data_IF_167525912514
#
_entry.id   IF_167525912514
#
_cell.length_a   1.000
_cell.length_b   1.000
_cell.length_c   1.000
_cell.angle_alpha   90.00
_cell.angle_beta   90.00
_cell.angle_gamma   90.00
#
_symmetry.space_group_name_H-M   'P 1'
#
loop_
_entity.id
_entity.type
_entity.pdbx_description
1 polymer ?
#
# COMPACT_ATOMS: atom_id res chain seq x y z
N UNK A 1 -12.31 -14.26 -7.77
CA UNK A 1 -11.50 -14.20 -6.92
C UNK A 1 -12.34 -14.43 -5.07
N UNK A 2 -11.93 -15.37 -4.84
CA UNK A 2 -12.59 -15.88 -2.86
C UNK A 2 -11.50 -14.97 -1.92
N UNK A 3 -12.00 -14.89 -1.04
CA UNK A 3 -11.15 -14.21 0.08
C UNK A 3 -10.73 -15.14 1.09
N UNK A 4 -11.61 -16.29 1.38
CA UNK A 4 -11.09 -17.17 1.81
C UNK A 4 -10.57 -17.82 1.48
N UNK A 5 -10.33 -18.18 0.10
CA UNK A 5 -9.35 -19.38 -0.55
C UNK A 5 -8.10 -17.90 -1.31
N UNK A 6 -8.16 -16.88 -0.90
CA UNK A 6 -6.57 -16.38 -1.06
C UNK A 6 -6.08 -16.12 0.67
N UNK A 7 -6.81 -15.87 2.02
CA UNK A 7 -6.21 -16.28 2.85
C UNK A 7 -5.65 -17.90 3.30
N UNK A 8 -5.73 -18.56 3.16
CA UNK A 8 -5.73 -19.83 2.98
C UNK A 8 -4.49 -20.16 1.92
N UNK A 9 -4.49 -20.08 1.02
CA UNK A 9 -2.91 -19.81 0.25
C UNK A 9 -1.92 -18.82 0.81
N UNK A 10 -2.45 -17.55 0.98
CA UNK A 10 -1.80 -16.59 1.79
C UNK A 10 -1.18 -17.30 2.86
N UNK A 11 -1.54 -17.93 3.85
CA UNK A 11 -1.00 -18.78 5.57
C UNK A 11 -0.51 -19.95 4.74
N UNK A 12 -0.59 -20.76 3.67
CA UNK A 12 0.51 -21.95 3.40
C UNK A 12 1.49 -21.07 2.66
N UNK A 13 1.41 -20.05 2.14
CA UNK A 13 2.86 -19.79 1.30
C UNK A 13 3.41 -18.82 2.45
N UNK A 14 3.32 -18.26 3.12
CA UNK A 14 4.09 -17.26 3.83
C UNK A 14 3.93 -17.65 5.57
N UNK A 15 2.92 -18.59 6.17
CA UNK A 15 3.08 -19.23 7.26
C UNK A 15 2.12 -18.40 7.93
N UNK A 16 1.84 -18.35 9.42
CA UNK A 16 0.83 -18.07 10.65
C UNK A 16 1.46 -16.60 11.03
N UNK A 17 2.79 -16.19 10.89
CA UNK A 17 3.64 -15.47 11.92
C UNK A 17 3.37 -13.73 10.41
N UNK A 18 3.13 -14.29 8.97
CA UNK A 18 3.22 -13.29 8.39
C UNK A 18 1.96 -12.47 8.33
N UNK A 19 1.77 -11.23 8.61
CA UNK A 19 0.16 -10.31 9.17
C UNK A 19 -0.36 -10.73 7.29
N UNK A 20 -1.92 -10.69 7.73
CA UNK A 20 -2.60 -10.97 6.58
C UNK A 20 -2.56 -8.75 6.17
N UNK A 21 -2.57 -8.92 4.64
CA UNK A 21 -2.50 -7.73 3.56
C UNK A 21 -3.74 -6.96 4.52
N UNK A 22 -3.66 -5.48 3.96
CA UNK A 22 -4.73 -4.65 4.31
C UNK A 22 -5.02 -4.10 3.11
N UNK A 23 -6.95 -4.06 2.77
CA UNK A 23 -7.41 -3.51 1.62
C UNK A 23 -7.83 -2.17 2.23
N UNK A 24 -7.32 -1.10 1.22
CA UNK A 24 -8.02 -0.36 0.90
C UNK A 24 -9.23 0.15 -0.20
N UNK A 25 -9.88 0.99 0.06
CA UNK A 25 -11.01 1.71 -1.06
C UNK A 25 -11.46 2.92 -0.56
N UNK A 26 -12.38 3.74 -2.00
CA UNK A 26 -12.91 4.41 -1.69
C UNK A 26 -14.40 4.73 -1.48
N UNK A 27 -15.44 5.44 -0.72
CA UNK A 27 -17.09 5.45 -0.54
C UNK A 27 -17.63 6.58 -0.54
N UNK A 28 -18.69 6.94 -0.21
CA UNK A 28 -19.19 7.94 -0.11
C UNK A 28 -20.13 7.35 1.29
N UNK A 29 -19.86 5.75 1.39
CA UNK A 29 -20.53 5.99 2.83
C UNK A 29 -19.32 5.91 4.45
N UNK A 30 -19.63 5.97 5.21
CA UNK A 30 -18.91 5.61 6.56
C UNK A 30 -18.62 4.23 6.97
N UNK A 31 -18.32 3.49 7.06
CA UNK A 31 -17.64 2.28 7.66
C UNK A 31 -17.49 1.83 9.06
N UNK A 32 -17.00 3.40 9.79
CA UNK A 32 -16.63 3.40 11.30
C UNK A 32 -16.35 4.49 11.61
N UNK A 33 -16.60 4.62 12.51
CA UNK A 33 -16.05 6.26 13.51
C UNK A 33 -14.41 6.01 13.74
N UNK A 34 -13.16 7.12 13.16
CA UNK A 34 -12.38 6.78 13.69
C UNK A 34 -12.09 8.44 13.63
N UNK A 35 -11.22 8.35 14.93
CA UNK A 35 -10.77 9.68 15.74
C UNK A 35 -9.81 10.19 15.04
N UNK A 36 -9.43 11.82 14.92
CA UNK A 36 -8.72 12.35 13.92
C UNK A 36 -7.45 12.23 14.20
N UNK A 37 -6.71 11.93 13.53
CA UNK A 37 -5.41 10.96 13.20
C UNK A 37 -3.78 12.38 13.11
N UNK A 38 -3.93 13.12 14.04
CA UNK A 38 -2.80 14.08 13.84
C UNK A 38 -1.31 13.56 13.27
N UNK A 39 -0.84 14.08 11.76
CA UNK A 39 0.25 14.09 10.95
C UNK A 39 -0.14 12.67 10.12
N UNK A 40 0.26 11.97 10.40
CA UNK A 40 0.59 10.48 9.17
C UNK A 40 -0.74 9.55 9.87
N UNK A 41 -1.45 9.70 8.80
CA UNK A 41 -2.80 8.93 8.91
C UNK A 41 -2.41 7.39 9.36
N UNK A 42 -1.17 6.79 8.62
CA UNK A 42 -0.58 5.72 8.92
C UNK A 42 -0.47 5.12 10.20
N UNK A 43 -0.77 6.15 11.51
CA UNK A 43 -0.53 5.93 12.56
C UNK A 43 -1.75 4.85 12.93
N UNK A 44 -2.53 5.17 11.95
CA UNK A 44 -4.13 4.33 12.77
C UNK A 44 -3.96 2.69 11.75
N UNK A 45 -3.18 2.94 10.98
CA UNK A 45 -2.98 1.29 10.32
C UNK A 45 -2.73 -0.14 11.55
N UNK A 46 -2.51 0.57 12.94
CA UNK A 46 -2.27 -0.51 14.03
C UNK A 46 -3.44 -0.95 14.97
N UNK A 47 -4.73 0.00 14.55
CA UNK A 47 -6.14 -0.30 14.65
C UNK A 47 -6.48 -1.30 13.19
N UNK A 48 -5.83 -1.21 12.48
CA UNK A 48 -6.67 -2.26 11.12
C UNK A 48 -5.57 -3.01 11.79
N UNK A 49 -4.71 -3.56 11.82
CA UNK A 49 -3.41 -5.04 11.75
C UNK A 49 -4.39 -5.29 13.24
N UNK A 50 -4.96 -4.75 14.40
CA UNK A 50 -5.87 -5.33 15.18
C UNK A 50 -7.03 -5.83 14.67
N UNK A 51 -7.95 -5.76 13.72
CA UNK A 51 -8.67 -5.91 13.01
C UNK A 51 -9.74 -5.17 13.32
N UNK A 52 -9.63 -3.91 13.34
CA UNK A 52 -10.91 -2.79 13.54
C UNK A 52 -10.67 -2.12 11.33
N UNK A 53 -11.65 -1.25 10.70
CA UNK A 53 -11.76 -0.16 10.09
C UNK A 53 -11.68 0.95 10.52
N UNK A 54 -11.42 1.49 9.65
CA UNK A 54 -10.53 2.83 9.94
C UNK A 54 -11.69 3.53 8.53
N UNK A 55 -12.25 4.68 8.89
CA UNK A 55 -12.79 5.40 7.64
C UNK A 55 -11.87 6.68 7.83
N UNK A 56 -11.18 7.40 6.65
CA UNK A 56 -10.50 8.49 6.23
C UNK A 56 -11.14 9.54 5.23
N UNK A 57 -10.98 10.82 5.92
CA UNK A 57 -11.67 12.02 5.32
C UNK A 57 -10.40 13.18 5.21
N UNK A 58 -11.36 14.22 4.78
CA UNK A 58 -9.82 15.60 5.05
C UNK A 58 -10.15 16.11 6.63
N UNK A 59 -11.17 15.46 7.35
CA UNK A 59 -11.13 16.26 8.50
C UNK A 59 -10.77 15.45 9.60
N UNK A 60 -10.34 13.95 9.02
CA UNK A 60 -9.75 13.04 9.80
C UNK A 60 -8.03 12.83 9.80
N UNK A 61 -7.82 13.14 8.47
CA UNK A 61 -6.18 13.07 7.92
C UNK A 61 -5.19 14.59 8.48
N UNK A 62 -4.71 14.26 9.43
CA UNK A 62 -3.74 15.46 9.91
C UNK A 62 -2.82 16.19 9.11
N UNK A 63 -2.43 15.32 8.70
CA UNK A 63 -0.93 15.55 7.22
C UNK A 63 -1.54 16.04 5.80
N UNK A 64 -0.95 17.11 5.57
CA UNK A 64 -1.35 18.26 4.47
C UNK A 64 -0.81 16.97 3.12
N UNK A 65 -0.06 16.55 3.56
CA UNK A 65 0.65 15.59 2.44
C UNK A 65 -0.25 14.56 1.93
N UNK A 66 -1.08 13.52 3.51
CA UNK A 66 -1.87 12.51 3.60
C UNK A 66 -2.84 12.83 2.27
N UNK A 67 -3.77 14.36 3.45
CA UNK A 67 -5.09 14.85 2.53
C UNK A 67 -4.66 14.92 0.66
N UNK A 68 -3.96 15.31 0.39
CA UNK A 68 -3.42 15.66 -0.73
C UNK A 68 -3.19 14.31 -1.48
N UNK A 69 -2.15 13.36 -1.43
CA UNK A 69 -2.20 11.97 -1.60
C UNK A 69 -3.22 11.20 -1.70
N UNK A 70 -4.26 10.68 -0.85
CA UNK A 70 -5.39 10.23 -1.18
C UNK A 70 -6.26 11.28 -2.01
N UNK A 71 -6.08 12.19 -2.49
CA UNK A 71 -7.22 12.88 -3.38
C UNK A 71 -8.12 13.60 -2.71
N UNK A 72 -8.17 14.31 -1.49
CA UNK A 72 -9.38 15.00 -0.57
C UNK A 72 -9.22 16.25 -0.69
N UNK A 73 -7.80 16.86 -0.79
CA UNK A 73 -7.04 18.08 -0.77
C UNK A 73 -6.26 18.14 -1.86
N UNK A 74 -6.23 20.04 -2.67
CA UNK A 74 -5.35 20.09 -3.11
C UNK A 74 -3.81 20.24 -2.71
N UNK A 75 -2.67 20.38 -3.48
CA UNK A 75 -1.46 20.39 -2.55
C UNK A 75 -1.49 21.78 -1.80
N UNK A 76 -1.11 21.47 -0.68
CA UNK A 76 -0.82 23.11 -0.18
C UNK A 76 0.78 23.65 -0.54
N UNK A 77 0.60 24.70 -0.86
CA UNK A 77 1.60 25.57 -0.98
C UNK A 77 2.39 25.44 -0.16
N UNK A 78 2.93 25.31 0.85
CA UNK A 78 4.27 24.72 1.95
C UNK A 78 4.74 24.15 1.70
N UNK A 79 4.12 22.67 0.73
CA UNK A 79 4.45 21.55 0.62
C UNK A 79 6.21 21.36 -0.53
N UNK A 80 6.22 21.67 -0.94
CA UNK A 80 7.39 21.98 -2.05
C UNK A 80 8.92 22.79 -1.32
N UNK A 81 8.78 23.46 0.00
CA UNK A 81 9.34 23.71 0.21
C UNK A 81 9.82 23.16 1.89
N UNK A 82 8.83 22.59 2.49
CA UNK A 82 8.97 21.58 3.39
C UNK A 82 9.82 20.56 2.86
N UNK A 83 9.33 19.92 1.84
CA UNK A 83 9.52 18.48 1.20
C UNK A 83 11.48 18.81 0.70
N UNK A 84 11.57 19.76 0.42
CA UNK A 84 13.18 20.22 0.21
C UNK A 84 14.24 20.93 0.92
N UNK A 85 13.63 22.20 1.70
CA UNK A 85 14.54 22.82 2.49
C UNK A 85 14.54 22.59 3.92
N UNK A 86 13.66 21.70 4.43
CA UNK A 86 13.20 21.22 5.63
C UNK A 86 13.74 19.86 5.55
N UNK A 87 12.80 19.08 5.22
CA UNK A 87 13.36 17.54 5.21
C UNK A 87 14.27 17.55 3.84
N UNK A 88 14.67 18.14 3.31
CA UNK A 88 15.82 17.48 2.25
C UNK A 88 15.83 16.48 1.30
N UNK A 89 14.68 15.74 0.77
CA UNK A 89 13.97 15.10 0.20
C UNK A 89 14.55 15.22 -1.29
N UNK A 90 14.40 16.15 -2.01
CA UNK A 90 14.52 16.91 -3.07
C UNK A 90 15.51 18.34 -2.70
N UNK A 91 16.32 17.96 -3.85
CA UNK A 91 17.28 19.53 -3.29
C UNK A 91 16.38 20.69 -3.77
N UNK A 92 15.48 20.68 -4.20
CA UNK A 92 14.59 22.14 -4.67
C UNK A 92 13.16 22.81 -4.80
N UNK A 93 12.40 23.15 -4.58
CA UNK A 93 11.10 23.34 -4.24
C UNK A 93 10.36 22.70 -5.87
N UNK A 94 11.12 23.13 -6.70
CA UNK A 94 10.92 22.98 -8.01
C UNK A 94 11.00 21.29 -8.73
N UNK A 95 11.92 20.94 -8.34
CA UNK A 95 11.82 19.56 -8.06
C UNK A 95 10.60 18.59 -7.80
N UNK A 96 10.30 19.41 -6.51
CA UNK A 96 9.11 18.82 -5.85
C UNK A 96 7.64 18.91 -6.71
N UNK A 97 7.61 20.42 -7.24
CA UNK A 97 6.48 20.67 -7.40
C UNK A 97 6.65 19.80 -9.78
N UNK A 98 7.69 19.67 -10.14
CA UNK A 98 7.78 19.41 -11.34
C UNK A 98 7.48 17.39 -11.38
N UNK A 99 7.60 16.96 -9.99
CA UNK A 99 7.80 15.89 -9.60
C UNK A 99 6.19 15.44 -9.33
N UNK A 100 5.86 16.59 -8.96
CA UNK A 100 4.14 16.38 -8.40
C UNK A 100 3.04 16.57 -9.71
N UNK A 101 3.73 17.63 -11.01
CA UNK A 101 2.88 17.50 -11.83
C UNK A 101 3.19 16.42 -12.82
N UNK A 102 3.95 15.41 -12.76
CA UNK A 102 4.57 14.44 -13.58
C UNK A 102 3.04 13.18 -13.10
N UNK A 103 3.33 13.20 -11.57
CA UNK A 103 2.36 12.06 -11.11
C UNK A 103 0.96 12.37 -11.14
N UNK A 104 0.28 13.64 -11.50
CA UNK A 104 -0.74 13.97 -11.46
C UNK A 104 -1.03 13.58 -10.48
N UNK A 105 -1.83 13.68 -9.50
CA UNK A 105 -2.64 12.86 -8.14
C UNK A 105 -4.27 13.14 -8.18
N UNK A 106 -4.74 12.55 -8.44
CA UNK A 106 -6.70 12.47 -8.77
C UNK A 106 -6.68 13.16 -7.43
N UNK A 107 -7.97 13.90 -8.03
CA UNK A 107 -9.01 14.35 -6.70
C UNK A 107 -9.92 13.24 -6.74
N UNK A 108 -10.29 13.01 -5.79
CA UNK A 108 -11.25 11.85 -5.34
C UNK A 108 -12.86 12.71 -5.05
N UNK A 109 -13.91 11.80 -5.62
CA UNK A 109 -15.48 12.71 -5.72
C UNK A 109 -15.98 11.61 -4.06
N UNK A 110 -15.02 10.60 -3.90
CA UNK A 110 -15.40 9.53 -2.72
C UNK A 110 -15.73 10.64 -1.08
N UNK A 111 -16.50 10.55 -0.36
CA UNK A 111 -16.26 11.35 1.10
C UNK A 111 -15.78 10.59 1.67
N UNK A 112 -15.20 9.37 1.58
CA UNK A 112 -14.02 8.56 2.43
C UNK A 112 -13.10 7.34 1.57
N UNK A 113 -12.26 7.37 2.32
CA UNK A 113 -11.42 6.46 1.84
C UNK A 113 -10.87 5.63 3.28
N UNK A 114 -11.28 3.95 3.24
CA UNK A 114 -11.26 2.97 4.06
C UNK A 114 -10.64 2.01 4.28
N UNK A 115 -9.90 1.70 5.45
CA UNK A 115 -8.43 0.31 5.53
C UNK A 115 -9.39 -0.29 6.36
N UNK A 116 -8.85 -1.50 6.26
CA UNK A 116 -9.63 -3.00 6.58
C UNK A 116 -8.53 -4.09 6.74
N UNK A 117 -8.54 -4.82 7.09
CA UNK A 117 -7.78 -6.32 7.16
C UNK A 117 -8.55 -7.60 6.26
N UNK A 118 -7.88 -7.87 5.34
CA UNK A 118 -8.74 -8.64 4.64
C UNK A 118 -9.94 -9.45 5.30
N UNK A 119 -9.40 -9.82 6.49
CA UNK A 119 -10.56 -10.81 6.81
C UNK A 119 -11.69 -10.35 7.67
N UNK A 120 -12.10 -8.88 7.35
CA UNK A 120 -13.10 -7.95 7.74
C UNK A 120 -13.48 -7.54 5.93
N UNK A 121 -13.32 -8.36 4.88
CA UNK A 121 -14.23 -7.90 4.19
C UNK A 121 -15.07 -9.06 3.57
N UNK A 122 -16.40 -8.60 2.59
CA UNK A 122 -17.42 -9.58 2.62
C UNK A 122 -16.73 -9.62 1.39
N UNK A 123 -16.02 -9.38 -0.09
CA UNK A 123 -15.67 -9.35 -0.97
C UNK A 123 -14.43 -8.28 -1.13
N UNK A 124 -13.99 -8.68 -2.64
CA UNK A 124 -12.55 -7.66 -3.15
C UNK A 124 -13.44 -6.88 -3.89
N UNK A 125 -14.86 -6.48 -4.14
CA UNK A 125 -15.34 -5.92 -5.02
C UNK A 125 -14.69 -4.13 -4.52
N UNK A 126 -14.42 -3.36 -5.42
CA UNK A 126 -14.41 -1.62 -5.56
C UNK A 126 -13.41 -1.42 -4.55
N UNK A 127 -12.97 -2.79 -4.34
CA UNK A 127 -11.24 -2.42 -3.40
C UNK A 127 -10.06 -1.87 -4.64
N UNK A 128 -8.98 -0.82 -4.11
CA UNK A 128 -8.31 -0.22 -5.17
C UNK A 128 -6.94 -0.96 -4.88
N UNK A 129 -6.23 -1.60 -4.24
CA UNK A 129 -5.41 -2.47 -3.65
C UNK A 129 -5.27 -2.78 -2.40
N UNK A 130 -3.87 -3.82 -2.27
CA UNK A 130 -3.78 -4.52 -0.89
C UNK A 130 -2.44 -4.33 -0.50
N UNK A 131 -2.32 -3.51 0.68
CA UNK A 131 -1.15 -3.23 1.05
C UNK A 131 -0.40 -4.42 2.16
N UNK A 132 0.74 -4.64 1.89
CA UNK A 132 1.54 -5.82 2.26
C UNK A 132 2.15 -5.04 3.48
N UNK A 133 2.53 -5.10 5.24
CA UNK A 133 3.05 -4.98 6.14
C UNK A 133 4.80 -5.80 6.13
N UNK A 134 5.77 -6.15 5.42
CA UNK A 134 6.74 -6.70 4.77
C UNK A 134 7.96 -6.75 5.12
N UNK A 135 8.56 -7.85 6.21
CA UNK A 135 9.76 -8.11 6.21
C UNK A 135 10.82 -8.31 4.75
N UNK A 136 12.08 -8.39 5.20
CA UNK A 136 12.58 -8.79 3.58
C UNK A 136 12.69 -9.97 3.20
N UNK A 137 12.26 -10.92 3.89
CA UNK A 137 12.03 -11.95 3.84
C UNK A 137 10.29 -12.27 2.61
N UNK A 138 9.65 -11.70 3.67
CA UNK A 138 7.82 -11.64 2.34
C UNK A 138 7.89 -10.93 1.71
N UNK A 139 8.68 -9.83 1.73
CA UNK A 139 9.07 -8.99 0.31
C UNK A 139 9.51 -9.65 -0.72
N UNK A 140 10.69 -11.07 -0.26
CA UNK A 140 11.44 -11.67 -1.42
C UNK A 140 10.23 -12.25 -2.07
N UNK A 141 8.93 -12.99 -1.19
CA UNK A 141 7.97 -13.92 -1.58
C UNK A 141 6.68 -13.12 -2.58
N UNK A 142 6.68 -12.30 -2.03
CA UNK A 142 5.34 -10.75 -2.60
C UNK A 142 5.98 -10.44 -4.24
N UNK A 143 7.42 -10.28 -4.15
CA UNK A 143 8.35 -9.69 -5.28
C UNK A 143 8.20 -10.62 -6.64
N UNK A 144 9.11 -11.77 -5.86
CA UNK A 144 9.20 -13.42 -6.95
C UNK A 144 7.93 -13.36 -7.50
N UNK A 145 6.27 -13.38 -6.88
CA UNK A 145 5.10 -13.97 -7.26
C UNK A 145 4.66 -12.70 -8.35
N UNK A 146 5.14 -11.25 -7.46
CA UNK A 146 4.83 -10.61 -8.93
C UNK A 146 5.66 -10.07 -10.11
N UNK A 147 6.78 -11.19 -10.14
CA UNK A 147 7.40 -11.26 -10.97
C UNK A 147 6.90 -12.96 -12.25
N UNK A 148 6.27 -13.32 -11.69
CA UNK A 148 6.02 -15.21 -11.68
C UNK A 148 5.55 -15.04 -13.14
N UNK A 149 5.06 -14.17 -13.98
CA UNK A 149 3.86 -14.62 -15.19
C UNK A 149 3.93 -13.36 -16.00
N UNK A 150 4.90 -12.50 -15.56
CA UNK A 150 5.71 -11.08 -16.78
C UNK A 150 6.82 -11.16 -16.77
N UNK A 151 7.38 -10.51 -18.08
CA UNK A 151 8.34 -9.94 -18.15
C UNK A 151 8.59 -8.36 -17.95
N UNK A 152 7.73 -7.95 -17.36
CA UNK A 152 7.99 -6.49 -17.63
C UNK A 152 8.92 -6.26 -16.80
N UNK A 153 9.84 -5.30 -16.92
CA UNK A 153 11.17 -5.11 -16.29
C UNK A 153 10.80 -3.68 -15.08
N UNK A 154 9.94 -3.32 -15.11
CA UNK A 154 9.78 -2.34 -13.99
C UNK A 154 8.26 -2.96 -13.11
N UNK A 155 7.75 -4.24 -13.03
CA UNK A 155 6.83 -4.90 -11.98
C UNK A 155 6.95 -4.91 -10.94
N UNK A 156 8.04 -4.45 -10.32
CA UNK A 156 7.98 -3.62 -8.83
C UNK A 156 8.62 -2.39 -9.14
N UNK A 157 8.12 -1.53 -8.90
CA UNK A 157 8.72 -0.04 -8.78
C UNK A 157 8.88 0.43 -7.36
N UNK A 158 9.68 1.45 -7.20
CA UNK A 158 9.83 2.41 -6.33
C UNK A 158 10.00 3.96 -6.13
N UNK A 159 8.91 4.59 -7.33
CA UNK A 159 9.17 5.84 -7.37
C UNK A 159 9.14 6.71 -6.24
N UNK A 160 10.06 7.80 -6.42
CA UNK A 160 10.02 8.97 -5.36
C UNK A 160 8.68 9.13 -4.56
N UNK A 161 8.47 9.23 -3.15
CA UNK A 161 7.08 9.88 -2.84
C UNK A 161 7.07 9.48 -1.49
N UNK A 162 5.73 9.96 -0.77
CA UNK A 162 5.51 9.40 0.81
C UNK A 162 5.01 8.48 0.96
N UNK A 163 4.44 8.05 1.76
CA UNK A 163 3.81 6.50 1.92
C UNK A 163 2.69 6.63 1.53
N UNK A 164 1.83 7.81 1.63
CA UNK A 164 0.49 7.93 0.84
C UNK A 164 0.58 7.68 -0.26
N UNK A 165 1.92 8.05 -1.04
CA UNK A 165 1.61 8.63 -2.26
C UNK A 165 1.88 7.31 -3.14
N UNK A 166 2.99 6.21 -2.29
CA UNK A 166 3.59 4.93 -3.15
C UNK A 166 2.24 4.19 -2.52
N UNK A 167 1.63 4.50 -1.23
CA UNK A 167 0.35 3.29 -1.18
C UNK A 167 -1.24 3.65 -1.73
N UNK A 168 -1.38 4.71 -2.28
CA UNK A 168 -2.53 5.12 -2.11
C UNK A 168 -2.53 5.55 -3.81
N UNK A 169 -1.52 6.93 -3.79
CA UNK A 169 -2.07 7.63 -5.16
C UNK A 169 -1.53 6.64 -6.24
N UNK A 170 -0.02 6.13 -6.04
CA UNK A 170 0.39 5.19 -7.58
C UNK A 170 -0.25 3.66 -7.60
N UNK A 171 -1.13 3.46 -6.68
CA UNK A 171 -2.16 2.29 -6.98
C UNK A 171 -3.12 2.64 -7.62
N UNK A 172 -4.04 3.90 -7.60
CA UNK A 172 -5.17 4.81 -8.25
C UNK A 172 -5.03 4.59 -9.55
N UNK A 173 -3.46 5.28 -9.30
CA UNK A 173 -3.31 5.60 -10.82
C UNK A 173 -2.93 4.19 -12.02
N UNK A 174 -2.11 3.09 -11.36
CA UNK A 174 -1.81 1.78 -11.89
C UNK A 174 -3.37 1.41 -12.27
N UNK A 175 -4.46 1.88 -11.71
CA UNK A 175 -5.74 1.02 -11.93
C UNK A 175 -5.86 1.44 -12.64
N UNK A 176 -6.26 3.25 -12.86
CA UNK A 176 -6.73 3.71 -13.98
C UNK A 176 -6.20 3.52 -15.59
N UNK A 177 -5.04 2.86 -15.56
CA UNK A 177 -4.03 2.52 -16.77
C UNK A 177 -4.33 0.92 -16.99
N UNK A 178 -4.85 0.25 -16.50
CA UNK A 178 -5.04 -1.36 -16.34
C UNK A 178 -3.67 -1.56 -16.23
N UNK A 179 -2.75 -0.63 -15.40
CA UNK A 179 -1.69 -1.29 -15.52
C UNK A 179 -1.27 -2.42 -14.33
N UNK A 180 0.48 -2.73 -14.23
CA UNK A 180 0.54 -4.03 -14.11
C UNK A 180 1.53 -4.45 -12.90
N UNK A 181 1.92 -3.08 -12.97
CA UNK A 181 3.24 -2.83 -11.07
C UNK A 181 2.54 -3.16 -9.67
N UNK A 182 3.20 -3.51 -9.39
CA UNK A 182 3.46 -3.44 -7.49
C UNK A 182 4.25 -2.37 -6.87
N UNK A 183 4.06 -1.70 -5.93
CA UNK A 183 5.01 -0.49 -5.23
C UNK A 183 5.25 -1.25 -4.49
N UNK A 184 6.68 -0.94 -4.08
CA UNK A 184 7.39 -0.92 -3.11
C UNK A 184 7.79 0.67 -2.34
N UNK A 185 7.53 0.63 -0.93
CA UNK A 185 7.26 1.86 -0.33
C UNK A 185 7.60 2.11 1.12
N UNK A 186 7.56 2.59 1.50
CA UNK A 186 7.87 3.39 3.40
C UNK A 186 9.77 3.66 2.90
N UNK A 187 10.08 4.20 2.06
CA UNK A 187 11.49 5.21 2.17
C UNK A 187 11.19 6.14 2.10
N UNK A 188 10.06 7.36 2.48
CA UNK A 188 9.98 8.10 3.16
C UNK A 188 10.71 8.85 4.80
N UNK A 189 11.58 9.05 4.85
CA UNK A 189 11.74 9.80 6.63
C UNK A 189 10.79 9.39 7.23
N UNK A 190 9.55 10.26 7.13
CA UNK A 190 8.69 10.71 7.70
C UNK A 190 7.41 9.90 8.02
N UNK A 191 7.15 8.62 7.31
CA UNK A 191 6.50 7.15 7.72
C UNK A 191 6.97 6.41 8.48
N UNK A 192 8.31 6.28 8.53
CA UNK A 192 9.38 5.19 9.18
C UNK A 192 9.27 4.98 10.51
N UNK A 193 9.06 6.02 11.81
CA UNK A 193 8.82 6.30 12.81
C UNK A 193 7.38 5.53 12.93
N UNK A 194 6.25 5.58 11.77
CA UNK A 194 5.09 4.96 12.47
C UNK A 194 5.53 3.25 12.55
N UNK A 195 6.13 2.54 12.01
CA UNK A 195 6.37 1.22 11.94
C UNK A 195 7.53 0.11 11.86
N UNK A 196 7.71 -0.71 12.54
CA UNK A 196 8.44 -1.67 12.78
C UNK A 196 10.19 -1.69 12.16
N UNK A 197 11.04 -1.49 12.25
CA UNK A 197 12.25 -1.17 11.85
C UNK A 197 12.78 -1.72 10.59
N UNK A 198 12.01 -3.23 10.38
CA UNK A 198 12.03 -4.28 9.47
C UNK A 198 10.86 -4.34 8.83
N UNK A 199 9.88 -3.46 9.06
CA UNK A 199 8.94 -3.26 8.10
C UNK A 199 9.03 -2.57 6.71
N UNK A 200 8.35 -2.45 5.76
CA UNK A 200 8.01 -1.59 4.45
C UNK A 200 7.07 -2.06 4.02
N UNK A 201 6.00 -1.40 3.33
CA UNK A 201 5.08 -1.44 1.96
C UNK A 201 5.34 -2.13 1.12
N UNK A 202 4.91 -2.76 0.46
CA UNK A 202 4.15 -3.51 -0.52
C UNK A 202 2.79 -3.47 -0.85
N UNK A 203 2.46 -2.90 -1.88
CA UNK A 203 1.61 -2.22 -2.53
C UNK A 203 1.07 -2.98 -3.91
N UNK A 204 -0.20 -4.10 -3.91
CA UNK A 204 -0.89 -4.32 -5.26
C UNK A 204 -1.91 -3.96 -5.33
N UNK A 205 -2.05 -3.15 -6.76
CA UNK A 205 -3.14 -2.49 -7.51
C UNK A 205 -4.22 -3.91 -7.44
N UNK A 206 -5.17 -3.86 -7.61
CA UNK A 206 -6.14 -4.47 -8.12
C UNK A 206 -6.23 -5.30 -9.75
N UNK A 207 -5.98 -3.88 -10.26
CA UNK A 207 -5.53 -4.21 -11.93
C UNK A 207 -3.96 -5.14 -12.02
N UNK A 208 -3.45 -5.44 -10.50
CA UNK A 208 -2.22 -6.47 -10.87
C UNK A 208 -2.84 -7.34 -10.30
N UNK A 209 -3.33 -7.57 -9.28
CA UNK A 209 -3.92 -8.34 -8.16
C UNK A 209 -4.63 -9.78 -8.97
N UNK A 210 -5.64 -9.21 -10.03
CA UNK A 210 -6.57 -10.18 -10.41
C UNK A 210 -5.89 -11.08 -11.45
N UNK A 211 -4.44 -10.92 -12.10
CA UNK A 211 -3.85 -12.40 -12.40
C UNK A 211 -2.88 -12.74 -11.18
N UNK A 212 -2.36 -12.17 -10.43
CA UNK A 212 -1.48 -12.53 -9.71
C UNK A 212 -2.27 -13.58 -8.62
N UNK A 213 -3.79 -13.28 -8.17
CA UNK A 213 -4.40 -14.28 -7.83
C UNK A 213 -4.59 -15.90 -7.96
N UNK A 214 -4.74 -16.13 -9.84
CA UNK A 214 -4.27 -16.74 -10.28
C UNK A 214 -3.46 -17.49 -10.19
N UNK A 215 -2.21 -16.66 -10.48
CA UNK A 215 -0.90 -17.46 -10.28
C UNK A 215 0.07 -17.98 -9.32
N UNK A 216 -0.90 -17.34 -7.81
CA UNK A 216 -0.03 -17.89 -6.56
C UNK A 216 0.31 -19.16 -6.52
N UNK A 217 -0.77 -20.24 -6.69
CA UNK A 217 -0.45 -21.83 -6.66
C UNK A 217 0.95 -22.72 -7.41
N UNK A 218 1.11 -21.80 -8.43
CA UNK A 218 2.05 -22.12 -9.30
C UNK A 218 3.44 -22.04 -9.77
N UNK A 219 3.58 -20.31 -8.59
CA UNK A 219 5.21 -19.83 -8.30
C UNK A 219 5.65 -20.73 -7.34
N UNK A 220 6.64 -20.03 -7.18
CA UNK A 220 8.07 -20.25 -6.39
C UNK A 220 7.38 -20.68 -4.58
N UNK A 221 6.15 -19.49 -4.62
CA UNK A 221 5.73 -20.12 -3.17
C UNK A 221 5.57 -21.42 -2.56
N UNK A 222 5.32 -22.25 -3.57
CA UNK A 222 4.54 -23.10 -3.43
C UNK A 222 5.35 -24.64 -3.85
N UNK A 223 5.78 -25.95 -2.88
CA UNK A 223 6.25 -26.64 -3.09
C UNK A 223 8.03 -26.75 -3.81
N UNK A 224 8.40 -25.68 -3.48
CA UNK A 224 10.11 -25.02 -3.78
C UNK A 224 10.89 -25.24 -2.83
N UNK A 225 12.24 -25.72 -3.07
CA UNK A 225 13.01 -25.62 -1.72
C UNK A 225 13.78 -24.82 -1.73
N UNK A 226 13.82 -23.68 -2.30
CA UNK A 226 14.51 -22.43 -1.98
C UNK A 226 13.39 -21.71 -0.79
N UNK A 227 12.08 -21.60 -1.37
CA UNK A 227 10.97 -20.69 -0.67
C UNK A 227 10.88 -21.52 0.64
N UNK A 228 10.79 -23.06 0.99
CA UNK A 228 10.37 -23.78 1.76
C UNK A 228 11.48 -23.32 3.23
N UNK A 229 12.69 -22.94 2.98
CA UNK A 229 14.14 -22.34 3.87
C UNK A 229 13.47 -20.56 4.08
N UNK A 230 12.80 -20.22 3.52
CA UNK A 230 12.50 -18.43 3.27
C UNK A 230 11.21 -18.78 4.47
N UNK A 231 10.46 -19.69 4.49
CA UNK A 231 9.61 -19.86 4.79
C UNK A 231 8.99 -20.25 6.62
N UNK A 232 10.70 -20.95 6.42
CA UNK A 232 10.58 -21.49 8.08
C UNK A 232 11.59 -20.17 8.56
N UNK A 233 12.40 -19.27 8.23
CA UNK A 233 12.67 -18.32 8.64
C UNK A 233 11.82 -17.18 9.31
N UNK A 234 10.36 -16.86 8.18
CA UNK A 234 9.14 -15.99 8.65
C UNK A 234 8.67 -16.37 10.00
N UNK A 235 8.27 -18.07 10.29
CA UNK A 235 7.88 -18.58 10.85
C UNK A 235 8.67 -18.97 12.57
N UNK A 236 10.19 -18.58 12.53
CA UNK A 236 10.83 -18.63 14.08
C UNK A 236 10.50 -17.44 14.67
#
# INVERSE_FOLDING_TARGET
MDIHTFMTNYREAFGERAELPIAFWYSDKQESETDKIGGCFFKGLQQVREGKTISLNSDVIGCGGGKFYTGFTEMPIHVPNFVSLKEKYKKTPEMVTDFIKQIQVPRTEKAYLHFARIDKLASFDHVEGLLFLATPDILSGLTTWAFYDTNAFDTVATPFGSGCSSVVTLTVLENQKDGKRCFLGFFDPSVRPHFEANLLSFTIPMSRFKEMYHTMRESCLFDTHAWGKIKERINE
#
